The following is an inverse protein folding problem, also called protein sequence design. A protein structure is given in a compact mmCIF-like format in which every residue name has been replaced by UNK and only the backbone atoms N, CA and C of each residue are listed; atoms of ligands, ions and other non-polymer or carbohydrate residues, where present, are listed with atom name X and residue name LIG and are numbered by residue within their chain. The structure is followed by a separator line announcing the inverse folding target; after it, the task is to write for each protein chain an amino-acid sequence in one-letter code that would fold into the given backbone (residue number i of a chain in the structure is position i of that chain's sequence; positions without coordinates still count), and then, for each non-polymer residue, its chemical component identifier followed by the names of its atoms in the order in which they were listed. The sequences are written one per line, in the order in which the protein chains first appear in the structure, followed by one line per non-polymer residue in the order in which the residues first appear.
data_IF_499133730743
#
_entry.id   IF_499133730743
#
_cell.length_a   1.000
_cell.length_b   1.000
_cell.length_c   1.000
_cell.angle_alpha   90.00
_cell.angle_beta   90.00
_cell.angle_gamma   90.00
#
_symmetry.space_group_name_H-M   'P 1'
#
loop_
_entity.id
_entity.type
_entity.pdbx_description
1 polymer ?
#
# COMPACT_ATOMS: atom_id res chain seq x y z
N UNK A 1 20.23 -5.71 -33.34
CA UNK A 1 18.34 -5.44 -34.00
C UNK A 1 17.86 -6.92 -33.41
N UNK A 2 16.81 -6.72 -32.43
CA UNK A 2 15.75 -8.25 -32.53
C UNK A 2 14.66 -7.42 -32.92
N UNK A 3 14.37 -7.84 -34.48
CA UNK A 3 12.61 -7.55 -34.57
C UNK A 3 12.29 -9.35 -35.04
N UNK A 4 11.63 -9.50 -33.22
CA UNK A 4 10.68 -10.26 -33.04
C UNK A 4 9.45 -10.18 -33.94
N UNK A 5 9.56 -11.08 -34.80
CA UNK A 5 8.40 -11.11 -35.32
C UNK A 5 6.91 -11.67 -34.69
N UNK A 6 6.09 -10.77 -34.23
CA UNK A 6 4.53 -10.87 -33.55
C UNK A 6 3.91 -12.25 -34.75
N UNK A 7 3.86 -13.23 -33.65
CA UNK A 7 3.11 -14.51 -34.11
C UNK A 7 1.55 -13.57 -34.45
N UNK A 8 1.01 -14.33 -36.08
CA UNK A 8 -0.36 -13.70 -36.50
C UNK A 8 -1.23 -13.92 -35.65
N UNK A 9 -1.88 -13.18 -35.27
CA UNK A 9 -3.50 -13.63 -34.88
C UNK A 9 -4.26 -15.37 -35.56
N UNK A 10 -4.21 -16.12 -35.33
CA UNK A 10 -4.75 -17.43 -35.77
C UNK A 10 -6.46 -16.78 -35.83
N UNK A 11 -6.92 -16.52 -36.99
CA UNK A 11 -8.56 -16.18 -37.68
C UNK A 11 -9.61 -17.64 -37.47
N UNK A 12 -8.78 -18.68 -37.51
CA UNK A 12 -9.53 -19.96 -36.91
C UNK A 12 -8.85 -20.73 -35.79
N UNK A 13 -9.46 -21.32 -35.07
CA UNK A 13 -8.96 -22.31 -33.66
C UNK A 13 -9.66 -23.73 -34.05
N UNK A 14 -8.93 -24.48 -34.01
CA UNK A 14 -9.89 -26.22 -33.88
C UNK A 14 -10.83 -26.30 -32.56
N UNK A 15 -11.87 -26.84 -33.40
CA UNK A 15 -13.17 -27.44 -32.39
C UNK A 15 -12.55 -27.85 -31.22
N UNK A 16 -11.25 -28.96 -31.30
CA UNK A 16 -10.73 -29.21 -29.37
C UNK A 16 -10.36 -27.85 -28.46
N UNK A 17 -10.01 -26.70 -29.56
CA UNK A 17 -9.77 -25.62 -28.57
C UNK A 17 -10.79 -24.44 -28.57
N UNK A 18 -11.71 -24.42 -29.33
CA UNK A 18 -12.83 -23.86 -29.09
C UNK A 18 -13.83 -24.44 -27.60
N UNK A 19 -14.10 -25.97 -27.64
CA UNK A 19 -14.34 -26.30 -26.58
C UNK A 19 -13.69 -26.28 -25.32
N UNK A 20 -12.29 -26.39 -25.37
CA UNK A 20 -11.12 -26.39 -24.10
C UNK A 20 -11.80 -24.60 -23.59
N UNK A 21 -11.62 -23.92 -25.12
CA UNK A 21 -11.92 -21.93 -24.55
C UNK A 21 -13.52 -21.85 -23.61
N UNK A 22 -14.31 -23.02 -24.09
CA UNK A 22 -15.87 -22.27 -23.94
C UNK A 22 -15.77 -23.42 -22.50
N UNK A 23 -15.10 -24.15 -22.24
CA UNK A 23 -15.37 -24.84 -21.09
C UNK A 23 -14.85 -24.32 -19.41
N UNK A 24 -14.00 -23.27 -19.84
CA UNK A 24 -13.34 -22.21 -18.47
C UNK A 24 -14.45 -21.28 -18.07
N UNK A 25 -15.29 -21.93 -16.89
CA UNK A 25 -15.49 -21.22 -15.66
C UNK A 25 -15.67 -20.03 -15.76
N UNK A 26 -16.18 -18.86 -15.70
CA UNK A 26 -16.11 -17.75 -15.27
C UNK A 26 -15.74 -17.47 -13.11
N UNK A 27 -14.39 -17.56 -13.45
CA UNK A 27 -13.84 -17.47 -12.13
C UNK A 27 -12.40 -18.98 -11.55
N UNK A 28 -12.66 -19.35 -12.99
CA UNK A 28 -11.48 -20.61 -13.26
C UNK A 28 -10.28 -19.69 -13.87
N UNK A 29 -10.47 -18.71 -14.71
CA UNK A 29 -9.23 -17.79 -14.81
C UNK A 29 -8.85 -16.55 -14.25
N UNK A 30 -7.67 -16.68 -13.81
CA UNK A 30 -6.87 -15.81 -13.18
C UNK A 30 -6.66 -14.75 -14.20
N UNK A 31 -6.83 -13.23 -14.48
CA UNK A 31 -6.91 -11.82 -15.13
C UNK A 31 -4.86 -12.30 -15.49
N UNK A 32 -4.87 -12.04 -16.81
CA UNK A 32 -3.41 -12.11 -17.30
C UNK A 32 -2.35 -10.92 -16.45
N UNK A 33 -2.90 -9.67 -16.60
CA UNK A 33 -2.55 -8.52 -15.47
C UNK A 33 -3.77 -7.85 -15.06
N UNK A 34 -3.67 -7.36 -13.91
CA UNK A 34 -4.77 -6.85 -12.53
C UNK A 34 -3.68 -5.76 -12.51
N UNK A 35 -4.81 -4.65 -11.78
CA UNK A 35 -4.04 -3.71 -11.14
C UNK A 35 -3.53 -3.63 -10.14
N UNK A 36 -2.16 -3.12 -9.70
CA UNK A 36 -0.56 -3.59 -9.07
C UNK A 36 -1.35 -3.10 -7.49
N UNK A 37 -2.77 -2.07 -7.54
CA UNK A 37 -3.16 -0.27 -5.99
C UNK A 37 -3.11 -1.82 -5.05
N UNK A 38 -4.09 -2.52 -5.11
CA UNK A 38 -3.87 -3.67 -4.17
C UNK A 38 -2.57 -4.55 -3.40
N UNK A 39 -2.11 -4.94 -4.64
CA UNK A 39 -0.89 -5.98 -4.41
C UNK A 39 0.37 -4.97 -3.66
N UNK A 40 0.84 -3.65 -3.76
CA UNK A 40 1.24 -2.79 -3.54
C UNK A 40 1.05 -1.95 -2.18
N UNK A 41 -0.28 -1.84 -1.85
CA UNK A 41 -0.88 -1.37 -0.46
C UNK A 41 -0.56 -2.29 0.46
N UNK A 42 -0.92 -4.02 0.13
CA UNK A 42 -0.68 -4.83 1.31
C UNK A 42 0.68 -5.55 1.27
N UNK A 43 1.96 -5.47 0.29
CA UNK A 43 3.05 -5.43 0.64
C UNK A 43 3.41 -3.65 1.43
N UNK A 44 3.47 -2.93 1.07
CA UNK A 44 3.64 -1.59 2.01
C UNK A 44 3.42 -1.59 3.86
N UNK A 45 1.96 -2.40 4.28
CA UNK A 45 1.70 -2.56 5.35
C UNK A 45 2.08 -3.64 5.79
N UNK A 46 2.62 -4.64 4.83
CA UNK A 46 3.44 -6.19 5.69
C UNK A 46 4.53 -5.31 6.21
N UNK A 47 5.27 -4.67 5.45
CA UNK A 47 6.82 -3.63 5.71
C UNK A 47 6.57 -2.60 6.77
N UNK A 48 5.21 -2.20 6.84
CA UNK A 48 5.37 -1.13 7.81
C UNK A 48 4.80 -1.97 9.10
N UNK A 49 4.35 -3.22 9.19
CA UNK A 49 4.27 -4.16 10.48
C UNK A 49 5.55 -4.62 10.93
N UNK A 50 7.08 -4.23 9.88
CA UNK A 50 8.29 -4.65 10.33
C UNK A 50 8.83 -6.01 9.23
N UNK A 51 7.89 -6.25 8.35
CA UNK A 51 8.04 -7.69 7.44
C UNK A 51 9.10 -6.96 6.51
N UNK A 52 10.43 -7.38 6.15
CA UNK A 52 11.33 -7.17 5.21
C UNK A 52 10.68 -7.84 3.83
N UNK A 53 11.29 -7.10 2.91
CA UNK A 53 10.83 -7.74 1.68
C UNK A 53 11.53 -9.01 1.62
N UNK A 54 12.81 -9.10 1.70
CA UNK A 54 13.95 -10.22 1.78
C UNK A 54 12.97 -11.41 2.58
N UNK A 55 12.35 -11.20 3.27
CA UNK A 55 11.49 -12.47 3.97
C UNK A 55 9.99 -12.77 2.84
N UNK A 56 9.23 -11.35 2.82
CA UNK A 56 7.91 -11.57 1.96
C UNK A 56 8.34 -12.63 0.79
N UNK A 57 9.58 -12.06 -0.22
CA UNK A 57 9.90 -12.28 -1.72
C UNK A 57 9.61 -13.78 -1.73
N UNK A 58 10.72 -14.74 -1.28
CA UNK A 58 10.61 -16.06 -0.93
C UNK A 58 8.87 -16.72 -0.81
N UNK A 59 7.81 -16.27 0.29
CA UNK A 59 6.82 -16.22 0.67
C UNK A 59 5.62 -15.97 -0.43
N UNK A 60 6.16 -15.15 -1.60
CA UNK A 60 5.33 -14.96 -2.84
C UNK A 60 5.78 -15.76 -3.90
N UNK A 61 6.93 -16.42 -3.53
CA UNK A 61 8.19 -17.44 -5.34
C UNK A 61 8.47 -16.36 -5.67
N UNK A 62 8.70 -15.10 -5.09
CA UNK A 62 9.76 -13.88 -6.05
C UNK A 62 11.27 -14.08 -5.20
N UNK A 63 12.48 -12.94 -5.83
CA UNK A 63 13.09 -12.38 -5.42
C UNK A 63 12.71 -11.10 -4.74
N UNK A 64 14.00 -11.12 -3.45
CA UNK A 64 13.56 -9.31 -2.87
C UNK A 64 13.60 -8.37 -3.77
N UNK A 65 14.35 -8.59 -5.00
CA UNK A 65 14.55 -7.55 -6.04
C UNK A 65 13.14 -7.47 -6.95
N UNK A 66 12.25 -8.71 -7.30
CA UNK A 66 11.35 -8.38 -7.76
C UNK A 66 9.96 -7.98 -6.89
N UNK A 67 10.11 -8.54 -5.68
CA UNK A 67 9.39 -8.06 -4.68
C UNK A 67 9.57 -6.44 -4.32
N UNK A 68 10.64 -5.82 -4.60
CA UNK A 68 10.15 -4.44 -4.96
C UNK A 68 10.30 -3.69 -5.81
N UNK A 69 10.27 -4.41 -7.03
CA UNK A 69 9.70 -3.89 -8.28
C UNK A 69 8.05 -3.95 -8.27
N UNK A 70 7.32 -4.82 -7.31
CA UNK A 70 6.40 -4.95 -7.70
C UNK A 70 6.01 -3.41 -6.69
N UNK A 71 6.30 -2.67 -6.14
CA UNK A 71 5.81 -1.46 -5.06
C UNK A 71 6.13 0.01 -6.01
N UNK A 72 6.63 -0.38 -7.74
CA UNK A 72 6.50 0.93 -8.71
C UNK A 72 5.69 0.00 -9.93
N UNK A 73 5.45 -0.49 -10.06
CA UNK A 73 4.60 -0.96 -11.38
C UNK A 73 3.12 -0.97 -11.23
N UNK A 74 2.70 -0.34 -12.54
CA UNK A 74 0.61 -0.45 -12.47
C UNK A 74 0.17 -1.58 -12.33
N UNK A 75 0.34 -2.37 -13.08
CA UNK A 75 0.38 -3.72 -13.04
C UNK A 75 1.22 -5.39 -13.16
N UNK A 76 0.26 -6.36 -11.93
CA UNK A 76 0.56 -7.00 -11.58
C UNK A 76 -0.08 -8.51 -12.26
N UNK A 77 0.75 -9.64 -12.44
CA UNK A 77 0.09 -11.07 -12.95
C UNK A 77 -0.69 -11.03 -11.93
N UNK A 78 -1.79 -11.83 -11.72
CA UNK A 78 -2.93 -12.03 -11.41
C UNK A 78 -2.81 -13.32 -9.70
N UNK A 79 -2.10 -14.02 -10.52
CA UNK A 79 -1.33 -14.93 -9.79
C UNK A 79 -0.51 -14.36 -8.41
N UNK A 80 0.51 -13.49 -8.58
CA UNK A 80 1.12 -12.28 -8.32
C UNK A 80 0.40 -11.75 -6.94
N UNK A 81 -0.72 -11.08 -7.45
CA UNK A 81 -1.40 -10.55 -6.72
C UNK A 81 -2.54 -11.27 -5.39
N UNK A 82 -2.50 -13.11 -6.09
CA UNK A 82 -3.61 -13.51 -5.43
C UNK A 82 -2.42 -14.02 -3.85
N UNK A 83 -1.12 -14.31 -4.82
CA UNK A 83 0.17 -15.08 -3.71
C UNK A 83 -0.12 -13.96 -2.42
N UNK A 84 0.19 -12.38 -2.92
CA UNK A 84 0.37 -11.48 -1.74
C UNK A 84 -1.00 -10.98 -1.23
N UNK A 85 -2.38 -11.55 -1.67
CA UNK A 85 -3.21 -11.64 -0.77
C UNK A 85 -3.44 -12.49 0.24
N UNK A 86 -2.67 -14.17 -0.20
CA UNK A 86 -2.75 -15.21 0.73
C UNK A 86 -1.19 -14.50 2.03
N UNK A 87 -0.64 -14.46 1.43
CA UNK A 87 0.62 -13.76 2.46
C UNK A 87 0.14 -12.42 3.40
N UNK A 88 -0.52 -12.09 2.53
CA UNK A 88 -1.07 -10.67 3.46
C UNK A 88 -1.99 -11.43 4.48
N UNK A 89 -3.57 -12.02 4.58
CA UNK A 89 -4.19 -12.55 5.22
C UNK A 89 -3.55 -13.28 6.61
N UNK A 90 -2.40 -14.37 5.79
CA UNK A 90 -1.28 -15.21 7.14
C UNK A 90 -0.70 -14.68 8.15
N UNK A 91 -0.18 -13.19 7.49
CA UNK A 91 1.01 -12.95 8.27
C UNK A 91 0.53 -12.01 9.12
N UNK A 92 -0.62 -10.99 8.68
CA UNK A 92 -1.19 -9.56 9.13
C UNK A 92 -1.64 -9.50 10.60
N UNK A 93 -1.64 -10.11 11.30
CA UNK A 93 -1.88 -10.44 13.10
C UNK A 93 -0.40 -11.13 13.47
N UNK A 94 0.30 -11.70 12.78
CA UNK A 94 1.82 -12.68 13.13
C UNK A 94 2.67 -11.23 13.49
N UNK A 95 3.85 -11.73 14.74
CA UNK A 95 4.75 -11.30 14.88
C UNK A 95 5.86 -11.40 14.46
N UNK A 96 6.57 -10.29 13.54
CA UNK A 96 8.03 -11.47 12.47
C UNK A 96 9.11 -11.66 13.07
N UNK A 97 9.27 -11.33 14.55
CA UNK A 97 9.88 -11.71 15.32
C UNK A 97 9.95 -13.58 15.52
N UNK A 98 8.91 -14.53 15.34
CA UNK A 98 8.11 -15.40 15.81
C UNK A 98 8.65 -16.06 14.50
N UNK A 99 9.09 -15.28 13.50
CA UNK A 99 9.07 -16.00 12.04
C UNK A 99 10.67 -15.60 11.70
N UNK A 100 11.27 -15.54 12.68
CA UNK A 100 12.70 -15.55 12.19
C UNK A 100 13.30 -14.17 11.71
N UNK A 101 12.60 -13.00 11.91
CA UNK A 101 12.76 -12.18 11.51
C UNK A 101 13.40 -11.16 12.22
N UNK A 102 14.76 -10.92 12.18
CA UNK A 102 15.68 -10.33 13.37
C UNK A 102 15.44 -8.53 13.84
N UNK A 103 15.51 -8.16 14.98
CA UNK A 103 15.54 -6.73 15.66
C UNK A 103 15.53 -6.00 14.48
N UNK A 104 16.74 -5.78 14.22
CA UNK A 104 17.57 -4.51 12.88
C UNK A 104 17.11 -4.66 11.77
N UNK A 105 16.16 -6.17 10.93
CA UNK A 105 15.42 -5.80 9.83
C UNK A 105 13.71 -5.55 9.95
N UNK A 106 13.71 -5.52 11.01
CA UNK A 106 12.06 -4.86 11.66
C UNK A 106 12.13 -3.78 11.70
N UNK A 107 13.75 -3.32 12.15
CA UNK A 107 13.58 -1.64 12.55
C UNK A 107 14.01 -1.10 11.53
N UNK A 108 14.76 -1.70 10.49
CA UNK A 108 14.90 -1.13 8.84
C UNK A 108 13.50 -0.89 8.10
N UNK A 109 12.55 -1.87 7.97
CA UNK A 109 11.27 -2.28 7.60
C UNK A 109 10.49 -0.96 7.83
N UNK A 110 10.20 -1.17 9.36
CA UNK A 110 9.34 0.17 9.99
C UNK A 110 9.86 1.56 9.73
N UNK A 111 11.37 1.83 9.94
CA UNK A 111 11.88 3.16 9.22
C UNK A 111 11.57 3.37 7.66
N UNK A 112 11.72 2.01 6.58
CA UNK A 112 11.40 2.18 5.20
C UNK A 112 10.05 2.49 4.91
N UNK A 113 8.84 2.30 6.02
CA UNK A 113 7.60 2.16 5.64
C UNK A 113 7.42 3.91 6.66
N UNK A 114 7.98 4.42 7.23
CA UNK A 114 7.75 5.39 8.15
C UNK A 114 8.52 6.88 6.76
N UNK A 115 9.35 6.45 6.26
CA UNK A 115 10.17 7.55 5.83
C UNK A 115 9.29 7.44 3.90
N UNK A 116 9.09 6.64 3.78
CA UNK A 116 7.73 6.33 2.68
C UNK A 116 6.30 6.51 3.12
N UNK A 117 5.45 6.95 4.36
CA UNK A 117 4.22 7.20 5.01
C UNK A 117 3.75 5.89 4.36
N UNK A 118 3.96 5.08 4.49
CA UNK A 118 2.91 4.02 3.91
C UNK A 118 1.90 3.28 5.09
N UNK A 119 0.95 2.89 4.68
CA UNK A 119 -0.38 2.67 5.74
C UNK A 119 0.21 1.34 6.80
N UNK A 120 -0.37 1.07 7.42
CA UNK A 120 -0.24 0.16 8.41
C UNK A 120 -1.34 -0.82 8.17
N UNK A 121 -1.17 -2.17 8.49
CA UNK A 121 -1.87 -2.76 8.49
C UNK A 121 -3.44 -2.82 9.01
N UNK A 122 -3.78 -2.16 10.21
CA UNK A 122 -4.46 -1.32 11.17
C UNK A 122 -5.40 -0.27 10.22
N UNK A 123 -4.83 0.54 9.49
CA UNK A 123 -4.87 1.28 8.61
C UNK A 123 -6.03 0.66 7.38
N UNK A 124 -5.82 -0.29 6.79
CA UNK A 124 -6.44 -1.05 6.10
C UNK A 124 -7.74 -2.15 6.56
N UNK A 125 -7.00 -2.39 8.35
CA UNK A 125 -8.73 -3.12 8.49
C UNK A 125 -9.56 -2.42 8.79
N UNK A 126 -9.58 -1.04 8.91
CA UNK A 126 -10.90 -0.14 9.12
C UNK A 126 -11.37 0.40 7.72
N UNK A 127 -10.85 -0.35 6.59
CA UNK A 127 -10.92 0.04 4.96
C UNK A 127 -10.58 -1.16 4.61
N UNK A 128 -11.29 -2.17 4.15
CA UNK A 128 -10.98 -3.54 3.93
C UNK A 128 -11.54 -3.57 2.80
N UNK A 129 -12.73 -2.54 1.78
CA UNK A 129 -13.08 -2.57 0.85
C UNK A 129 -12.27 -1.79 -0.12
N UNK A 130 -11.61 -0.51 0.39
CA UNK A 130 -11.19 0.27 -0.63
C UNK A 130 -9.22 0.18 -0.65
N UNK A 131 -9.09 -1.28 0.23
CA UNK A 131 -7.48 -1.56 -0.09
C UNK A 131 -7.31 -1.71 -1.76
N UNK A 132 -8.20 -1.98 -2.46
CA UNK A 132 -7.73 -2.84 -3.38
C UNK A 132 -8.36 -1.87 -4.64
N UNK A 133 -9.18 -0.81 -3.85
CA UNK A 133 -9.47 0.42 -5.03
C UNK A 133 -8.46 1.52 -5.47
N UNK A 134 -8.26 1.41 -6.86
CA UNK A 134 -7.01 2.22 -7.29
C UNK A 134 -7.52 3.94 -7.23
N UNK A 135 -8.22 4.65 -7.06
CA UNK A 135 -9.09 5.29 -7.25
C UNK A 135 -9.33 5.88 -5.67
N UNK A 136 -8.84 5.12 -4.75
CA UNK A 136 -9.00 5.77 -3.19
C UNK A 136 -8.04 6.34 -2.85
N UNK A 137 -8.14 7.57 -2.47
CA UNK A 137 -6.85 8.02 -2.18
C UNK A 137 -6.52 7.48 -0.50
N UNK A 138 -5.17 7.22 0.05
CA UNK A 138 -5.17 7.26 1.18
C UNK A 138 -5.26 8.38 2.27
N UNK A 139 -5.34 8.41 3.47
CA UNK A 139 -5.58 9.68 4.24
C UNK A 139 -3.90 9.24 5.16
N UNK A 140 -3.64 8.21 5.37
CA UNK A 140 -2.24 8.36 5.90
C UNK A 140 -1.10 8.56 5.11
N UNK A 141 -1.17 9.23 4.30
CA UNK A 141 0.20 9.96 3.39
C UNK A 141 0.13 11.32 3.90
N UNK A 142 -1.17 12.30 4.93
CA UNK A 142 -1.02 12.68 5.69
C UNK A 142 -1.23 12.68 7.38
N UNK A 143 -0.42 12.66 8.07
CA UNK A 143 0.36 12.28 9.05
C UNK A 143 -0.81 12.90 10.32
N UNK A 144 -1.29 12.22 11.50
CA UNK A 144 -2.54 12.82 12.09
C UNK A 144 -2.03 14.43 12.33
N UNK A 145 -0.53 14.83 12.67
CA UNK A 145 -0.17 16.23 12.78
C UNK A 145 -0.44 16.78 11.81
N UNK A 146 -0.56 16.40 10.22
CA UNK A 146 -0.91 17.40 9.05
C UNK A 146 -2.21 17.59 9.09
N UNK A 147 -2.96 16.48 9.61
CA UNK A 147 -4.03 16.79 9.37
C UNK A 147 -5.04 17.78 10.65
N UNK A 148 -4.49 17.46 12.00
CA UNK A 148 -4.42 18.44 13.04
C UNK A 148 -4.45 20.02 12.53
N UNK A 149 -3.06 19.76 11.60
CA UNK A 149 -2.42 21.36 11.22
C UNK A 149 -3.39 22.11 10.48
N UNK A 150 -3.80 21.16 9.26
CA UNK A 150 -4.84 21.66 7.92
C UNK A 150 -6.09 22.01 8.86
N UNK A 151 -6.56 21.12 9.66
CA UNK A 151 -7.70 21.37 10.46
C UNK A 151 -7.36 22.75 11.52
N UNK A 152 -6.50 23.00 12.35
CA UNK A 152 -6.16 24.14 12.93
C UNK A 152 -6.12 25.47 12.03
N UNK A 153 -5.41 25.42 10.50
CA UNK A 153 -5.23 26.47 10.02
C UNK A 153 -6.43 26.91 9.32
N UNK A 154 -7.64 26.08 9.26
CA UNK A 154 -8.83 26.29 8.58
C UNK A 154 -9.82 26.83 9.62
N UNK A 155 -9.79 26.50 10.81
CA UNK A 155 -10.06 27.10 12.35
C UNK A 155 -9.31 28.60 12.40
N UNK A 156 -8.53 28.83 12.41
CA UNK A 156 -8.09 29.73 12.28
C UNK A 156 -7.97 30.99 10.91
N UNK A 157 -7.99 30.55 9.56
CA UNK A 157 -7.99 31.15 8.42
C UNK A 157 -9.56 31.92 8.30
N UNK A 158 -10.71 30.38 8.52
CA UNK A 158 -12.11 30.54 8.12
C UNK A 158 -12.68 30.76 9.05
N UNK A 159 -12.83 30.30 10.49
CA UNK A 159 -13.75 30.87 11.57
C UNK A 159 -13.23 31.98 12.79
N UNK A 160 -11.69 32.26 11.94
CA UNK A 160 -11.59 33.80 12.66
C UNK A 160 -11.01 33.39 13.91
N UNK A 161 -10.51 32.15 14.63
CA UNK A 161 -9.92 31.59 16.25
C UNK A 161 -8.90 32.13 16.01
N UNK A 162 -8.72 32.48 17.48
CA UNK A 162 -6.85 32.28 17.72
C UNK A 162 -6.21 30.87 17.81
N UNK A 163 -5.06 30.59 17.94
CA UNK A 163 -4.59 29.63 18.29
C UNK A 163 -4.98 28.82 19.64
N UNK A 164 -5.46 29.56 20.78
CA UNK A 164 -5.63 29.08 21.75
C UNK A 164 -7.21 28.32 21.49
N UNK A 165 -8.03 28.85 21.14
CA UNK A 165 -9.50 28.85 20.61
C UNK A 165 -9.43 27.61 20.17
N UNK A 166 -8.84 27.54 18.94
CA UNK A 166 -8.65 26.29 18.29
C UNK A 166 -8.34 25.00 18.48
N UNK A 167 -7.18 25.46 19.81
CA UNK A 167 -6.72 24.27 20.68
C UNK A 167 -7.68 23.48 21.52
N UNK A 168 -8.45 24.37 22.13
CA UNK A 168 -9.59 23.96 22.78
C UNK A 168 -10.81 23.63 22.09
N UNK A 169 -11.51 23.67 20.82
CA UNK A 169 -11.89 23.39 20.42
C UNK A 169 -12.07 21.93 19.63
N UNK A 170 -10.81 21.77 19.89
CA UNK A 170 -9.82 20.23 19.19
C UNK A 170 -9.64 19.26 20.21
N UNK A 171 -9.82 19.95 21.28
CA UNK A 171 -9.51 18.81 22.34
C UNK A 171 -7.98 18.50 22.98
N UNK A 172 -7.43 19.65 22.47
CA UNK A 172 -5.63 19.43 22.15
C UNK A 172 -4.77 20.59 23.12
N UNK A 173 -3.97 20.63 23.54
CA UNK A 173 -2.78 21.46 24.41
C UNK A 173 -2.25 22.37 23.24
N UNK A 174 -2.20 24.13 23.78
CA UNK A 174 -1.68 24.62 22.91
C UNK A 174 -0.80 24.79 22.32
N UNK A 175 0.34 23.92 23.34
CA UNK A 175 1.59 23.77 22.60
C UNK A 175 1.77 22.36 21.99
N UNK A 176 1.07 21.31 22.06
CA UNK A 176 0.83 20.81 20.71
C UNK A 176 0.40 20.97 19.74
N UNK A 177 -0.43 21.69 19.82
CA UNK A 177 -1.15 22.57 18.36
C UNK A 177 0.62 23.57 18.13
N UNK A 178 1.17 24.32 18.20
CA UNK A 178 2.21 24.80 17.86
C UNK A 178 3.52 24.33 17.52
N UNK A 179 3.66 22.97 18.18
CA UNK A 179 4.68 21.87 17.34
C UNK A 179 3.98 21.69 16.19
N UNK A 180 2.93 21.22 15.80
CA UNK A 180 2.26 20.25 14.93
C UNK A 180 2.44 21.30 13.80
N UNK A 181 2.03 22.43 13.95
CA UNK A 181 1.89 23.81 12.76
C UNK A 181 3.30 23.82 12.70
N UNK A 182 4.62 24.28 13.30
CA UNK A 182 5.92 24.28 13.33
C UNK A 182 6.32 23.31 12.68
N UNK A 183 6.26 21.77 12.58
CA UNK A 183 6.82 21.09 12.21
C UNK A 183 6.05 20.53 10.47
N UNK A 184 4.72 21.32 10.27
CA UNK A 184 4.29 20.96 9.22
C UNK A 184 5.09 22.26 8.13
N UNK A 185 5.11 23.96 8.42
CA UNK A 185 5.29 24.42 7.62
C UNK A 185 6.87 24.47 7.43
N UNK A 186 7.80 24.07 8.43
CA UNK A 186 9.32 23.72 8.16
C UNK A 186 9.10 22.65 6.84
N UNK A 187 8.28 21.61 6.65
CA UNK A 187 8.11 20.87 5.97
C UNK A 187 7.85 21.29 4.31
N UNK A 188 6.87 22.53 4.66
CA UNK A 188 6.34 23.04 3.08
C UNK A 188 7.67 24.14 2.59
N UNK A 189 7.90 24.54 3.74
CA UNK A 189 9.56 25.00 3.34
C UNK A 189 10.84 24.41 2.65
N UNK A 190 11.18 23.02 2.53
CA UNK A 190 12.27 22.14 2.28
C UNK A 190 11.71 21.62 1.49
#
# INVERSE_FOLDING_TARGET
GFSGKRRSRKRRCNPETAAKILAIQPGEHLPGKTDATGTQRRIQALVAAGWPLSHLGPRFGLSERTTGALLTQDRVYGRTAGAVIRVYNELADQKPEKHGVTRRSITRSKARAQRNRWATIAYWATRADAIDDPHFTPDFKVTQAEILAEETRWLIETAGLTRTEAAERLGKHRSYIDRVLGQTDLKAAA
#
